data_IF_940283501529
#
_entry.id   IF_940283501529
#
_cell.length_a   1.000
_cell.length_b   1.000
_cell.length_c   1.000
_cell.angle_alpha   90.00
_cell.angle_beta   90.00
_cell.angle_gamma   90.00
#
_symmetry.space_group_name_H-M   'P 1'
#
loop_
_entity.id
_entity.type
_entity.pdbx_description
1 polymer ?
#
# COMPACT_ATOMS: atom_id res chain seq x y z
N UNK A 1 49.72 -22.10 59.27
CA UNK A 1 50.23 -21.16 58.11
C UNK A 1 49.86 -22.07 57.07
N UNK A 2 48.81 -22.00 56.37
CA UNK A 2 48.25 -23.28 55.82
C UNK A 2 46.93 -22.17 54.54
N UNK A 3 47.43 -21.09 53.91
CA UNK A 3 46.65 -20.93 53.08
C UNK A 3 45.70 -21.89 52.06
N UNK A 4 44.15 -22.05 51.89
CA UNK A 4 43.38 -22.45 50.54
C UNK A 4 42.80 -21.53 50.59
N UNK A 5 43.27 -21.39 48.66
CA UNK A 5 42.25 -20.22 48.21
C UNK A 5 41.86 -20.92 47.48
N UNK A 6 40.20 -20.70 47.76
CA UNK A 6 38.63 -21.07 46.80
C UNK A 6 38.71 -20.41 45.88
N UNK A 7 38.58 -20.78 44.38
CA UNK A 7 38.39 -20.60 43.11
C UNK A 7 37.22 -20.46 43.33
N UNK A 8 36.03 -19.21 42.94
CA UNK A 8 34.29 -19.76 42.87
C UNK A 8 34.66 -18.83 41.46
N UNK A 9 33.83 -19.75 40.91
CA UNK A 9 33.76 -19.46 39.13
C UNK A 9 33.09 -18.19 38.70
N UNK A 10 33.45 -17.69 38.20
CA UNK A 10 33.10 -16.85 37.25
C UNK A 10 31.87 -17.21 36.06
N UNK A 11 30.55 -17.08 36.60
CA UNK A 11 30.18 -17.72 35.72
C UNK A 11 29.11 -16.39 34.53
N UNK A 12 29.81 -16.18 33.58
CA UNK A 12 30.08 -14.69 32.93
C UNK A 12 28.38 -15.43 31.58
N UNK A 13 27.04 -15.21 32.17
CA UNK A 13 26.26 -15.64 31.66
C UNK A 13 25.96 -14.67 30.22
N UNK A 14 26.32 -15.37 29.01
CA UNK A 14 25.91 -14.57 27.95
C UNK A 14 24.33 -15.17 27.79
N UNK A 15 23.79 -13.01 28.19
CA UNK A 15 23.06 -13.09 27.70
C UNK A 15 22.58 -12.92 26.41
N UNK A 16 22.01 -14.08 25.39
CA UNK A 16 21.89 -14.14 23.88
C UNK A 16 20.52 -12.95 23.74
N UNK A 17 21.01 -11.66 23.12
CA UNK A 17 19.77 -10.85 23.06
C UNK A 17 19.22 -11.52 21.74
N UNK A 18 17.67 -11.30 22.11
CA UNK A 18 17.14 -11.95 21.13
C UNK A 18 16.54 -10.97 20.20
N UNK A 19 17.66 -11.43 18.65
CA UNK A 19 17.69 -10.92 17.80
C UNK A 19 16.31 -10.04 17.48
N UNK A 20 15.51 -8.73 17.36
CA UNK A 20 13.96 -8.60 17.15
C UNK A 20 14.23 -8.56 15.27
N UNK A 21 13.71 -9.52 14.49
CA UNK A 21 13.71 -9.24 13.47
C UNK A 21 12.14 -8.39 12.91
N UNK A 22 13.04 -6.78 12.45
CA UNK A 22 11.63 -5.91 11.73
C UNK A 22 11.37 -6.79 10.95
N UNK A 23 9.99 -6.86 10.73
CA UNK A 23 9.25 -7.24 10.11
C UNK A 23 8.72 -6.20 9.51
N UNK A 24 9.62 -5.85 8.01
CA UNK A 24 9.01 -5.35 6.78
C UNK A 24 7.88 -5.26 6.28
N UNK A 25 6.76 -4.00 6.55
CA UNK A 25 5.47 -4.38 6.36
C UNK A 25 5.24 -4.10 4.46
N UNK A 26 4.65 -5.91 4.47
CA UNK A 26 4.72 -6.73 3.27
C UNK A 26 3.84 -5.16 2.63
N UNK A 27 3.89 -4.60 1.42
CA UNK A 27 3.33 -4.00 0.86
C UNK A 27 3.12 -4.34 -0.33
N UNK A 28 2.05 -4.43 -1.81
CA UNK A 28 1.83 -5.12 -2.70
C UNK A 28 3.02 -5.04 -4.14
N UNK A 29 3.51 -6.12 -4.40
CA UNK A 29 4.36 -6.00 -5.52
C UNK A 29 4.09 -6.02 -6.68
N UNK A 30 4.87 -5.20 -7.71
CA UNK A 30 4.61 -4.98 -8.94
C UNK A 30 5.67 -5.85 -9.74
N UNK A 31 5.39 -6.18 -11.26
CA UNK A 31 5.82 -6.72 -12.20
C UNK A 31 6.31 -5.89 -13.00
N UNK A 32 7.47 -6.75 -13.37
CA UNK A 32 8.30 -5.94 -14.32
C UNK A 32 7.79 -5.13 -15.58
N UNK A 33 6.54 -4.72 -15.45
CA UNK A 33 5.58 -3.34 -16.29
C UNK A 33 5.56 -2.79 -15.38
N UNK A 34 6.05 -2.38 -13.93
CA UNK A 34 5.51 -1.72 -12.90
C UNK A 34 4.11 -1.93 -12.84
N UNK A 35 3.61 -2.79 -12.90
CA UNK A 35 1.71 -3.16 -12.96
C UNK A 35 1.61 -3.87 -11.73
N UNK A 36 1.05 -3.83 -10.66
CA UNK A 36 0.20 -4.25 -9.43
C UNK A 36 -0.68 -5.12 -10.24
N UNK A 37 -0.88 -6.56 -9.57
CA UNK A 37 -1.71 -7.55 -10.33
C UNK A 37 -2.77 -7.51 -9.34
N UNK A 38 -2.33 -7.38 -7.69
CA UNK A 38 -2.94 -7.96 -6.72
C UNK A 38 -2.83 -6.49 -5.35
N UNK A 39 -3.88 -6.14 -5.24
CA UNK A 39 -4.17 -5.44 -3.99
C UNK A 39 -4.02 -5.64 -2.60
N UNK A 40 -3.82 -7.70 -2.41
CA UNK A 40 -3.73 -7.88 -1.54
C UNK A 40 -2.06 -8.31 -1.33
N UNK A 41 -1.61 -8.52 -0.03
CA UNK A 41 0.03 -8.75 0.12
C UNK A 41 0.10 -10.73 1.02
N UNK A 42 0.81 -11.20 0.80
CA UNK A 42 1.22 -12.32 1.20
C UNK A 42 1.94 -11.73 2.34
N UNK A 43 1.22 -12.70 4.03
CA UNK A 43 1.72 -12.69 4.81
C UNK A 43 1.59 -13.87 5.69
N UNK A 44 2.20 -14.02 6.47
CA UNK A 44 2.56 -15.16 7.63
C UNK A 44 1.41 -16.26 7.54
N UNK A 45 0.43 -15.40 7.96
CA UNK A 45 -0.75 -16.47 8.26
C UNK A 45 -2.02 -16.79 6.79
N UNK A 46 -1.70 -16.06 5.75
CA UNK A 46 -2.53 -16.27 4.52
C UNK A 46 -2.09 -14.36 3.75
N UNK A 47 -3.19 -14.24 3.14
CA UNK A 47 -3.40 -12.95 2.27
C UNK A 47 -4.09 -12.10 3.09
N UNK A 48 -3.80 -10.92 3.24
CA UNK A 48 -3.91 -10.19 3.69
C UNK A 48 -4.80 -8.52 2.84
N UNK A 49 -5.42 -8.16 2.91
CA UNK A 49 -5.84 -6.78 2.11
C UNK A 49 -5.31 -5.54 2.24
N UNK A 50 -4.55 -5.07 1.19
CA UNK A 50 -3.92 -3.78 1.36
C UNK A 50 -4.89 -2.51 1.15
N UNK A 51 -4.78 -1.38 2.18
CA UNK A 51 -6.17 -0.97 1.68
C UNK A 51 -5.77 0.53 1.37
N UNK A 52 -4.30 0.97 1.49
CA UNK A 52 -4.16 2.76 1.25
C UNK A 52 -3.36 2.88 0.36
N UNK A 53 -3.22 3.69 -0.77
CA UNK A 53 -2.38 4.08 -1.84
C UNK A 53 -2.17 5.59 -2.27
N UNK A 54 -0.79 6.05 -2.58
CA UNK A 54 -0.92 7.20 -2.81
C UNK A 54 -0.95 7.57 -4.42
N UNK A 55 -1.60 8.64 -4.70
CA UNK A 55 -1.25 8.99 -5.75
C UNK A 55 -0.03 9.91 -6.21
N UNK A 56 0.90 9.23 -7.17
CA UNK A 56 2.46 9.71 -7.25
C UNK A 56 2.63 10.22 -8.33
N UNK A 57 1.24 10.33 -9.69
CA UNK A 57 1.40 11.06 -10.43
C UNK A 57 1.56 12.44 -10.61
N UNK A 58 2.76 13.08 -11.28
CA UNK A 58 3.40 14.31 -11.06
C UNK A 58 3.00 15.78 -12.20
N UNK A 59 2.22 15.01 -13.45
CA UNK A 59 1.44 15.83 -14.12
C UNK A 59 0.24 16.77 -13.57
N UNK A 60 0.42 17.97 -13.39
CA UNK A 60 -0.62 19.08 -13.24
C UNK A 60 -1.72 18.56 -13.75
N UNK A 61 -2.38 18.34 -14.40
CA UNK A 61 -3.60 17.53 -15.23
C UNK A 61 -3.86 16.66 -13.77
N UNK A 62 -3.08 15.63 -12.92
CA UNK A 62 -3.55 14.77 -11.90
C UNK A 62 -3.56 13.42 -12.60
N UNK A 63 -3.90 12.57 -11.81
CA UNK A 63 -4.06 11.19 -12.45
C UNK A 63 -5.67 11.45 -12.85
N UNK A 64 -6.37 10.41 -13.65
CA UNK A 64 -7.18 10.33 -14.36
C UNK A 64 -8.24 9.02 -13.43
N UNK A 65 -9.32 9.56 -13.01
CA UNK A 65 -9.90 8.41 -12.15
C UNK A 65 -11.17 8.04 -12.83
N UNK A 66 -11.42 6.99 -13.16
CA UNK A 66 -13.00 6.26 -14.10
C UNK A 66 -13.99 5.52 -13.69
N UNK A 67 -15.04 5.89 -14.34
CA UNK A 67 -15.94 5.17 -14.06
C UNK A 67 -15.61 3.53 -14.49
N UNK A 68 -16.34 2.52 -14.23
CA UNK A 68 -16.21 1.18 -14.58
C UNK A 68 -16.10 1.06 -16.30
N UNK A 69 -17.36 2.25 -17.24
CA UNK A 69 -17.07 2.72 -18.45
C UNK A 69 -15.94 3.14 -18.77
N UNK A 70 -14.82 3.49 -17.86
CA UNK A 70 -13.90 4.18 -18.70
C UNK A 70 -14.21 5.98 -18.96
N UNK A 71 -15.32 6.25 -18.40
CA UNK A 71 -15.36 7.85 -18.73
C UNK A 71 -14.51 7.85 -17.67
N UNK A 72 -13.94 9.56 -17.34
CA UNK A 72 -13.07 10.03 -16.80
C UNK A 72 -13.83 10.62 -15.53
N UNK A 73 -14.18 10.58 -14.50
CA UNK A 73 -15.08 11.02 -13.59
C UNK A 73 -14.73 12.18 -12.48
N UNK A 74 -13.31 11.95 -12.33
CA UNK A 74 -12.31 13.19 -11.98
C UNK A 74 -11.15 12.78 -11.89
N UNK A 75 -10.20 14.42 -11.36
CA UNK A 75 -9.06 13.77 -11.47
C UNK A 75 -8.41 13.88 -9.91
N UNK A 76 -7.55 12.96 -10.03
CA UNK A 76 -6.48 13.02 -8.32
C UNK A 76 -6.01 14.05 -8.39
N UNK A 77 -5.19 14.68 -6.91
CA UNK A 77 -3.90 14.89 -6.97
C UNK A 77 -2.88 14.38 -6.85
N UNK A 78 -1.46 14.84 -7.16
CA UNK A 78 -0.05 14.30 -6.52
C UNK A 78 -0.80 14.54 -4.97
N UNK A 79 -0.16 13.07 -4.25
CA UNK A 79 -0.01 12.87 -2.67
C UNK A 79 -1.40 12.67 -2.32
N UNK A 80 -2.45 12.72 -3.27
CA UNK A 80 -3.44 11.89 -2.67
C UNK A 80 -3.59 10.66 -2.37
N UNK A 81 -4.39 10.54 -1.24
CA UNK A 81 -4.51 9.08 -0.28
C UNK A 81 -6.10 8.63 -0.89
N UNK A 82 -5.66 7.34 -1.68
CA UNK A 82 -7.32 6.71 -1.99
C UNK A 82 -7.18 5.31 -1.09
N UNK A 83 -8.38 4.88 -1.39
CA UNK A 83 -8.74 3.50 -0.30
C UNK A 83 -9.26 2.71 -0.96
N UNK A 84 -8.62 1.71 -1.53
CA UNK A 84 -9.54 0.00 -1.95
C UNK A 84 -10.71 -0.28 -1.54
N UNK A 85 -11.23 -0.40 -2.49
CA UNK A 85 -12.94 -1.22 -2.68
C UNK A 85 -12.80 -2.38 -3.29
N UNK A 86 -12.73 -3.62 -2.13
CA UNK A 86 -12.69 -5.41 -2.71
C UNK A 86 -14.29 -4.95 -2.56
N UNK A 87 -15.03 -5.34 -3.73
CA UNK A 87 -15.85 -5.83 -3.91
C UNK A 87 -16.27 -7.57 -4.36
N UNK A 88 -14.90 -8.16 -4.81
CA UNK A 88 -14.78 -9.44 -4.83
C UNK A 88 -13.59 -9.80 -4.03
N UNK A 89 -12.82 -10.65 -4.30
CA UNK A 89 -11.36 -11.38 -3.82
C UNK A 89 -10.66 -10.14 -4.12
N UNK A 90 -10.43 -9.12 -5.38
CA UNK A 90 -9.26 -8.34 -5.12
C UNK A 90 -10.21 -7.23 -5.43
N UNK A 91 -9.05 -5.72 -5.07
CA UNK A 91 -9.87 -4.23 -5.55
C UNK A 91 -8.92 -3.82 -6.99
N UNK A 92 -7.85 -5.05 -7.59
CA UNK A 92 -7.33 -4.53 -8.74
C UNK A 92 -8.15 -5.55 -9.94
N UNK A 93 -8.92 -4.98 -10.62
CA UNK A 93 -9.41 -6.16 -11.43
C UNK A 93 -8.47 -5.95 -13.46
N UNK A 94 -8.35 -6.78 -14.31
CA UNK A 94 -8.16 -7.16 -15.19
C UNK A 94 -8.75 -6.10 -16.55
N UNK A 95 -8.94 -5.41 -16.89
CA UNK A 95 -9.80 -4.23 -18.29
C UNK A 95 -8.67 -4.47 -19.44
N UNK A 96 -9.05 -5.21 -20.09
CA UNK A 96 -8.44 -5.26 -21.52
C UNK A 96 -7.03 -5.38 -21.21
N UNK A 97 -6.28 -6.46 -20.54
CA UNK A 97 -5.21 -7.11 -19.85
C UNK A 97 -4.54 -5.77 -19.18
N UNK A 98 -5.24 -4.87 -19.18
CA UNK A 98 -4.39 -3.99 -18.08
C UNK A 98 -5.21 -3.46 -16.64
N UNK A 99 -4.50 -3.41 -15.60
CA UNK A 99 -4.69 -3.56 -14.07
C UNK A 99 -5.69 -2.06 -13.25
N UNK A 100 -6.35 -2.34 -13.22
CA UNK A 100 -6.94 -1.20 -12.55
C UNK A 100 -7.44 -1.54 -11.21
N UNK A 101 -7.22 -0.46 -10.19
CA UNK A 101 -7.28 -0.62 -9.21
C UNK A 101 -8.92 0.49 -8.84
N UNK A 102 -9.51 -0.42 -8.14
CA UNK A 102 -10.85 0.47 -7.37
C UNK A 102 -10.58 1.12 -6.27
N UNK A 103 -11.28 1.99 -6.63
CA UNK A 103 -10.68 3.22 -5.39
C UNK A 103 -11.99 3.91 -4.89
N UNK A 104 -12.07 4.10 -3.83
CA UNK A 104 -12.55 5.35 -3.01
C UNK A 104 -11.71 7.08 -2.78
N UNK A 105 -12.07 7.85 -3.27
CA UNK A 105 -11.19 8.83 -3.35
C UNK A 105 -12.32 10.39 -2.64
N UNK A 106 -11.68 11.12 -1.72
CA UNK A 106 -12.42 12.28 -0.79
C UNK A 106 -12.26 13.41 -1.85
N UNK A 107 -13.43 13.84 -1.43
CA UNK A 107 -13.65 15.43 -2.40
C UNK A 107 -12.19 16.43 -1.99
N UNK A 108 -11.65 16.23 -1.59
CA UNK A 108 -10.72 17.10 -0.95
C UNK A 108 -9.09 16.65 -1.47
N UNK A 109 -9.10 15.19 -2.00
CA UNK A 109 -7.81 15.05 -2.29
C UNK A 109 -7.75 15.27 -4.33
N UNK A 110 -9.19 15.19 -4.68
CA UNK A 110 -9.34 15.92 -6.11
C UNK A 110 -8.53 17.07 -6.69
N UNK A 111 -7.72 17.14 -8.05
CA UNK A 111 -7.42 18.11 -8.77
C UNK A 111 -8.26 19.11 -9.37
N UNK A 112 -9.31 17.78 -10.24
CA UNK A 112 -10.49 18.40 -11.19
C UNK A 112 -11.77 17.40 -10.64
N UNK A 113 -13.10 17.83 -11.03
CA UNK A 113 -14.14 17.11 -11.47
C UNK A 113 -14.59 17.46 -12.44
N UNK A 114 -14.64 15.94 -13.33
CA UNK A 114 -14.62 16.23 -14.79
C UNK A 114 -16.49 15.51 -15.17
N UNK A 115 -16.75 14.91 -14.38
CA UNK A 115 -18.28 14.58 -14.55
C UNK A 115 -18.76 14.16 -13.52
N UNK A 116 -20.02 14.27 -12.94
CA UNK A 116 -20.47 13.28 -12.39
C UNK A 116 -21.28 14.79 -11.01
N UNK A 117 -22.57 14.17 -10.50
CA UNK A 117 -22.98 14.84 -9.23
C UNK A 117 -21.64 15.32 -8.03
N UNK A 118 -22.33 16.28 -7.22
CA UNK A 118 -21.40 17.11 -6.12
C UNK A 118 -21.27 15.91 -5.32
N UNK A 119 -20.76 14.73 -5.19
CA UNK A 119 -20.69 14.08 -3.86
C UNK A 119 -19.51 14.14 -2.91
N UNK A 120 -19.30 13.87 -1.85
CA UNK A 120 -18.26 13.83 -0.69
C UNK A 120 -17.18 12.87 -0.80
N UNK A 121 -17.56 11.59 -1.34
CA UNK A 121 -16.35 10.90 -2.11
C UNK A 121 -16.35 10.21 -3.63
N UNK A 122 -15.67 9.76 -4.03
CA UNK A 122 -16.13 9.29 -5.66
C UNK A 122 -15.22 8.04 -5.42
N UNK A 123 -16.37 6.82 -5.74
CA UNK A 123 -15.74 5.41 -5.91
C UNK A 123 -15.13 5.11 -7.56
N UNK A 124 -14.20 4.80 -7.92
CA UNK A 124 -13.72 5.15 -9.59
C UNK A 124 -11.97 4.07 -9.93
N UNK A 125 -11.98 4.20 -10.78
CA UNK A 125 -11.06 3.60 -11.64
C UNK A 125 -9.53 4.00 -11.46
N UNK A 126 -8.66 3.60 -11.52
CA UNK A 126 -7.21 4.63 -11.45
C UNK A 126 -6.22 3.05 -11.89
N UNK A 127 -5.04 3.51 -13.00
CA UNK A 127 -4.48 2.08 -13.42
C UNK A 127 -3.47 1.97 -12.42
N UNK A 128 -3.50 0.53 -11.97
CA UNK A 128 -2.67 -0.13 -10.74
C UNK A 128 -1.03 -0.37 -11.53
N UNK A 129 -0.03 0.98 -11.67
CA UNK A 129 1.36 1.12 -12.13
C UNK A 129 1.82 1.86 -11.22
N UNK A 130 3.22 1.54 -11.48
CA UNK A 130 4.05 2.28 -10.17
C UNK A 130 4.17 3.69 -10.63
N UNK A 131 4.31 3.89 -11.85
CA UNK A 131 4.02 5.08 -12.50
C UNK A 131 3.02 6.51 -12.17
N UNK A 132 1.91 5.54 -11.45
CA UNK A 132 0.73 6.46 -11.19
C UNK A 132 0.36 6.32 -9.78
N UNK A 133 0.33 4.82 -9.05
CA UNK A 133 0.21 4.90 -7.63
C UNK A 133 1.56 4.18 -6.74
N UNK A 134 1.58 4.57 -5.55
CA UNK A 134 2.07 3.69 -4.75
C UNK A 134 1.71 3.08 -3.43
N UNK A 135 1.28 1.44 -2.82
CA UNK A 135 1.26 1.58 -1.50
C UNK A 135 1.42 1.93 -0.69
N UNK A 136 0.87 2.70 0.66
CA UNK A 136 0.84 3.35 1.92
C UNK A 136 1.71 2.32 2.78
N UNK A 137 2.51 1.98 3.48
CA UNK A 137 3.34 1.69 4.32
C UNK A 137 2.19 2.07 5.14
N UNK A 138 2.09 1.26 5.90
CA UNK A 138 1.14 1.47 7.76
C UNK A 138 1.98 1.47 8.97
N UNK A 139 3.21 1.39 8.59
CA UNK A 139 4.04 1.16 9.62
C UNK A 139 5.02 2.17 10.04
N UNK A 140 4.83 3.13 8.99
CA UNK A 140 6.24 4.64 8.95
C UNK A 140 5.16 5.42 9.51
N UNK A 141 4.05 5.34 10.06
CA UNK A 141 3.94 6.13 11.25
C UNK A 141 4.30 6.63 12.48
#
# INVERSE_FOLDING_TARGET
MTLRILLASFFCGLFMVPVAQAQMANVPNFDTNGDFLSARVQGNRGTYPHWQWVVVETDAAGLNCRTANGVVAVTLAYGAVVDSVFDTEDAIELVDGQPWLKVTANVFDLNRRVVGERAVSYSCYVRANTQYIAPVNPDTR
#
